data_IF_060158158709
#
_entry.id   IF_060158158709
#
_cell.length_a   1.000
_cell.length_b   1.000
_cell.length_c   1.000
_cell.angle_alpha   90.00
_cell.angle_beta   90.00
_cell.angle_gamma   90.00
#
_symmetry.space_group_name_H-M   'P 1'
#
loop_
_entity.id
_entity.type
_entity.pdbx_description
1 polymer ?
#
# COMPACT_ATOMS: atom_id res chain seq x y z
N UNK A 1 15.51 -20.60 -3.83
CA UNK A 1 15.55 -20.71 -2.14
C UNK A 1 15.47 -19.20 -1.65
N UNK A 2 14.50 -19.34 -0.80
CA UNK A 2 13.84 -18.12 -0.11
C UNK A 2 14.29 -17.88 1.39
N UNK A 3 14.41 -16.89 2.08
CA UNK A 3 14.27 -16.61 3.44
C UNK A 3 13.57 -17.18 4.27
N UNK A 4 13.99 -18.21 5.51
CA UNK A 4 13.63 -19.19 6.06
C UNK A 4 12.48 -17.75 6.66
N UNK A 5 12.49 -16.75 7.31
CA UNK A 5 11.51 -15.28 7.76
C UNK A 5 10.79 -15.20 7.05
N UNK A 6 10.95 -15.53 5.81
CA UNK A 6 9.93 -15.03 4.61
C UNK A 6 9.11 -16.11 3.91
N UNK A 7 9.61 -17.45 4.23
CA UNK A 7 8.80 -18.18 4.19
C UNK A 7 7.75 -18.71 5.08
N UNK A 8 8.13 -18.08 6.36
CA UNK A 8 6.85 -18.10 8.06
C UNK A 8 5.83 -16.84 7.67
N UNK A 9 6.36 -16.22 7.22
CA UNK A 9 5.38 -14.69 7.02
C UNK A 9 4.85 -15.26 6.09
N UNK A 10 4.79 -15.58 5.05
CA UNK A 10 3.75 -16.15 3.78
C UNK A 10 3.04 -17.29 4.18
N UNK A 11 3.21 -17.85 5.45
CA UNK A 11 2.57 -18.74 5.68
C UNK A 11 1.40 -18.44 7.25
N UNK A 12 1.37 -17.00 7.12
CA UNK A 12 0.64 -16.38 8.27
C UNK A 12 1.12 -16.53 9.70
N UNK A 13 2.19 -17.42 9.84
CA UNK A 13 2.16 -17.24 11.40
C UNK A 13 2.80 -16.69 11.89
N UNK A 14 3.79 -15.35 11.34
CA UNK A 14 4.44 -14.29 12.02
C UNK A 14 4.76 -12.83 10.98
N UNK A 15 5.01 -11.72 11.58
CA UNK A 15 5.34 -10.89 10.37
C UNK A 15 7.13 -11.44 10.44
N UNK A 16 7.28 -10.71 9.09
CA UNK A 16 8.54 -11.45 9.11
C UNK A 16 10.48 -10.54 10.32
N UNK A 17 9.71 -10.08 11.10
CA UNK A 17 10.31 -9.28 12.06
C UNK A 17 10.34 -10.32 13.59
N UNK A 18 8.70 -10.71 13.34
CA UNK A 18 8.39 -11.74 14.43
C UNK A 18 9.41 -13.09 14.26
N UNK A 19 8.87 -13.53 12.55
CA UNK A 19 9.75 -14.97 12.51
C UNK A 19 11.31 -14.83 12.87
N UNK A 20 12.38 -13.75 12.99
CA UNK A 20 13.36 -13.60 13.07
C UNK A 20 13.60 -14.02 14.93
N UNK A 21 12.98 -13.37 15.52
CA UNK A 21 12.97 -13.59 16.83
C UNK A 21 12.58 -14.81 17.11
N UNK A 22 11.69 -15.35 16.56
CA UNK A 22 11.46 -17.03 16.73
C UNK A 22 12.86 -17.78 16.24
N UNK A 23 13.19 -17.45 15.66
CA UNK A 23 14.52 -17.95 14.77
C UNK A 23 15.73 -18.29 15.81
N UNK A 24 16.13 -17.42 16.14
CA UNK A 24 17.11 -17.21 17.52
C UNK A 24 16.75 -17.84 18.99
N UNK A 25 15.20 -17.57 18.92
CA UNK A 25 15.09 -18.00 20.53
C UNK A 25 14.92 -19.56 19.97
N UNK A 26 15.27 -20.13 18.96
CA UNK A 26 14.83 -21.65 18.37
C UNK A 26 13.65 -22.52 18.59
N UNK A 27 12.93 -21.31 18.10
CA UNK A 27 11.56 -22.17 18.22
C UNK A 27 11.82 -22.50 16.61
N UNK A 28 12.37 -22.57 15.93
CA UNK A 28 12.19 -22.78 14.28
C UNK A 28 12.74 -24.09 14.26
N UNK A 29 12.21 -25.21 13.14
CA UNK A 29 12.88 -26.20 12.70
C UNK A 29 12.47 -26.31 11.29
N UNK A 30 14.00 -26.29 10.54
CA UNK A 30 13.61 -26.95 9.36
C UNK A 30 14.48 -28.42 9.11
N UNK A 31 13.20 -29.19 8.77
CA UNK A 31 13.58 -30.89 8.52
C UNK A 31 13.93 -31.20 9.91
N UNK A 32 13.55 -31.17 10.71
CA UNK A 32 13.77 -31.88 12.42
C UNK A 32 14.71 -30.95 13.01
N UNK A 33 15.58 -29.95 12.18
CA UNK A 33 17.28 -29.61 12.84
C UNK A 33 16.32 -27.86 13.29
N UNK A 34 16.93 -27.77 14.58
CA UNK A 34 16.43 -26.31 15.02
C UNK A 34 17.46 -24.93 14.29
N UNK A 35 17.21 -24.32 13.66
CA UNK A 35 17.63 -23.16 13.25
C UNK A 35 17.56 -21.84 13.93
N UNK A 36 19.16 -21.35 14.28
CA UNK A 36 18.75 -19.84 15.21
C UNK A 36 20.03 -19.26 14.60
N UNK A 37 20.32 -19.49 12.96
CA UNK A 37 20.85 -18.52 12.21
C UNK A 37 20.12 -17.80 11.33
N UNK A 38 20.50 -16.44 11.22
CA UNK A 38 19.89 -15.00 10.77
C UNK A 38 19.94 -15.42 9.34
N UNK A 39 19.04 -14.93 8.17
CA UNK A 39 19.34 -15.48 6.79
C UNK A 39 19.28 -16.52 5.88
N UNK A 40 19.29 -17.56 6.97
CA UNK A 40 19.08 -19.39 6.71
C UNK A 40 18.35 -19.07 5.36
N UNK A 41 18.66 -19.80 4.39
CA UNK A 41 17.81 -19.93 2.76
C UNK A 41 16.95 -21.64 3.42
N UNK A 42 15.72 -21.26 2.51
CA UNK A 42 14.66 -22.90 2.06
C UNK A 42 14.60 -23.19 0.98
N UNK A 43 13.97 -24.30 0.46
CA UNK A 43 13.73 -24.84 -0.30
C UNK A 43 12.16 -25.16 -0.23
N UNK A 44 11.64 -24.65 -1.71
CA UNK A 44 10.33 -25.38 -1.03
C UNK A 44 9.66 -27.06 -0.90
N UNK A 45 11.03 -27.99 -1.04
CA UNK A 45 10.71 -29.14 -0.45
C UNK A 45 10.98 -29.19 0.72
N UNK A 46 11.66 -28.31 1.74
CA UNK A 46 12.05 -28.11 2.68
C UNK A 46 10.36 -28.34 3.63
N UNK A 47 10.73 -29.34 4.74
CA UNK A 47 9.33 -29.11 5.93
C UNK A 47 10.08 -28.17 7.14
N UNK A 48 9.19 -27.11 7.22
CA UNK A 48 9.66 -26.19 8.28
C UNK A 48 8.13 -26.63 9.51
N UNK A 49 8.81 -26.18 10.94
CA UNK A 49 7.78 -26.04 11.87
C UNK A 49 8.26 -25.20 13.04
N UNK A 50 7.50 -24.28 13.11
CA UNK A 50 7.21 -23.47 14.31
C UNK A 50 6.79 -23.76 15.57
N UNK A 51 7.67 -23.39 16.52
CA UNK A 51 7.06 -23.92 17.49
C UNK A 51 5.99 -25.16 17.66
N UNK A 52 6.78 -26.33 16.92
CA UNK A 52 5.88 -27.94 17.11
C UNK A 52 5.02 -27.87 16.22
N UNK A 53 4.44 -27.09 15.31
CA UNK A 53 3.44 -27.15 14.53
C UNK A 53 4.25 -26.90 12.64
N UNK A 54 4.14 -27.64 12.13
CA UNK A 54 4.23 -27.74 10.60
C UNK A 54 3.83 -26.67 9.71
N UNK A 55 4.54 -25.80 9.00
CA UNK A 55 4.01 -24.68 7.68
C UNK A 55 3.30 -25.24 6.86
N UNK A 56 2.10 -24.66 6.54
CA UNK A 56 1.23 -24.85 5.48
C UNK A 56 1.54 -23.72 4.69
N UNK A 57 1.11 -23.60 3.68
CA UNK A 57 1.10 -22.91 2.47
C UNK A 57 -0.54 -21.76 2.51
N UNK A 58 -0.29 -21.21 2.90
CA UNK A 58 -2.04 -20.00 3.14
C UNK A 58 -1.65 -19.85 1.41
N UNK A 59 -3.52 -19.85 1.30
CA UNK A 59 -4.16 -19.14 0.12
C UNK A 59 -3.51 -18.12 0.21
N UNK A 60 -3.27 -16.73 -0.99
CA UNK A 60 -3.19 -15.96 -1.21
C UNK A 60 -4.33 -15.31 -1.87
N UNK A 61 -4.02 -13.98 -0.76
CA UNK A 61 -5.43 -13.31 -0.99
C UNK A 61 -5.55 -11.43 -1.14
N UNK A 62 -6.32 -10.99 -1.85
CA UNK A 62 -6.36 -9.78 -2.61
C UNK A 62 -7.64 -8.34 -2.46
N UNK A 63 -7.31 -7.77 -1.80
CA UNK A 63 -8.75 -7.10 -1.54
C UNK A 63 -8.28 -5.26 -1.61
N UNK A 64 -9.71 -4.83 -2.32
CA UNK A 64 -9.57 -3.60 -2.10
C UNK A 64 -10.56 -3.27 -1.08
N UNK A 65 -9.79 -2.12 -0.33
CA UNK A 65 -11.02 -0.92 0.83
C UNK A 65 -10.91 0.41 0.53
N UNK A 66 -12.00 0.84 0.36
CA UNK A 66 -12.04 2.13 0.74
C UNK A 66 -11.47 2.60 2.06
N UNK A 67 -10.55 2.96 2.52
CA UNK A 67 -9.97 3.30 3.66
C UNK A 67 -10.76 4.22 4.42
N UNK A 68 -11.50 4.46 5.10
CA UNK A 68 -11.98 5.30 6.00
C UNK A 68 -11.48 6.27 6.72
N UNK A 69 -11.57 7.71 6.85
CA UNK A 69 -10.70 8.41 7.98
C UNK A 69 -10.63 7.90 9.47
N UNK A 70 -9.31 8.42 10.18
CA UNK A 70 -9.31 7.88 11.33
C UNK A 70 -9.11 6.22 11.60
N UNK A 71 -8.70 5.54 10.45
CA UNK A 71 -7.88 3.77 10.52
C UNK A 71 -6.33 4.57 10.18
N UNK A 72 -5.89 3.61 11.05
CA UNK A 72 -4.30 3.67 10.64
C UNK A 72 -3.87 2.47 9.37
N UNK A 73 -3.11 2.78 8.44
CA UNK A 73 -2.56 1.91 7.23
C UNK A 73 -1.37 1.03 7.81
N UNK A 74 -2.02 -0.04 9.42
CA UNK A 74 -1.40 -0.81 9.75
C UNK A 74 -1.82 -2.05 10.09
N UNK A 75 -1.02 -3.42 10.49
CA UNK A 75 -1.34 -4.50 11.12
C UNK A 75 -2.16 -4.33 12.46
N UNK A 76 -0.80 -3.99 13.33
CA UNK A 76 -1.25 -3.52 14.98
C UNK A 76 -1.00 -1.91 15.17
N UNK A 77 -1.75 -1.48 15.90
CA UNK A 77 -0.88 0.16 16.88
C UNK A 77 -0.98 -0.37 18.13
N UNK A 78 0.08 0.40 18.74
CA UNK A 78 0.80 0.00 19.91
C UNK A 78 -0.28 0.94 21.12
N UNK A 79 -0.72 1.49 20.39
CA UNK A 79 -1.67 3.07 20.62
C UNK A 79 -3.18 2.93 21.18
N UNK A 80 -3.29 1.04 20.50
CA UNK A 80 -4.52 0.73 20.66
C UNK A 80 -5.52 2.01 19.64
N UNK A 81 -5.37 2.12 18.44
CA UNK A 81 -6.32 2.93 17.52
C UNK A 81 -6.52 2.06 16.54
N UNK A 82 -7.61 2.30 16.26
CA UNK A 82 -8.08 0.81 15.06
C UNK A 82 -7.38 0.96 13.18
N UNK A 83 -7.18 -0.01 13.12
CA UNK A 83 -6.40 -0.09 12.50
C UNK A 83 -6.87 -0.83 11.41
N UNK A 84 -6.54 -0.64 9.46
CA UNK A 84 -7.29 -1.16 8.63
C UNK A 84 -7.91 -2.87 8.51
N UNK A 85 -6.79 -3.31 9.32
CA UNK A 85 -6.94 -4.80 9.06
C UNK A 85 -8.19 -4.88 10.45
N UNK A 86 -8.56 -4.06 11.00
CA UNK A 86 -9.86 -4.31 11.93
C UNK A 86 -10.85 -4.76 11.71
N UNK A 87 -11.13 -4.00 10.24
CA UNK A 87 -12.19 -3.94 9.20
C UNK A 87 -12.71 -5.93 9.25
N UNK A 88 -11.65 -5.90 8.82
CA UNK A 88 -11.15 -7.87 7.50
C UNK A 88 -11.62 -8.80 8.89
N UNK A 89 -11.37 -8.48 10.11
CA UNK A 89 -10.97 -9.41 10.93
C UNK A 89 -12.19 -10.54 11.43
N UNK A 90 -13.61 -10.54 11.08
CA UNK A 90 -14.96 -11.37 11.48
C UNK A 90 -14.89 -11.75 9.91
N UNK A 91 -14.38 -11.84 8.76
CA UNK A 91 -14.59 -12.18 7.70
C UNK A 91 -13.07 -13.16 6.84
N UNK A 92 -11.79 -12.82 7.14
CA UNK A 92 -10.64 -13.37 6.69
C UNK A 92 -10.25 -13.61 7.61
N UNK A 93 -10.23 -14.81 7.39
CA UNK A 93 -8.96 -15.59 8.37
C UNK A 93 -7.00 -15.35 8.12
N UNK A 94 -7.09 -15.66 6.98
CA UNK A 94 -5.71 -15.23 6.55
C UNK A 94 -5.09 -13.70 7.24
N UNK A 95 -3.59 -13.61 7.18
CA UNK A 95 -3.31 -12.56 7.94
C UNK A 95 -2.10 -11.75 6.83
N UNK A 96 -3.61 -10.78 6.47
CA UNK A 96 -3.78 -9.47 5.64
C UNK A 96 -2.69 -8.11 6.15
N UNK A 97 -2.24 -7.38 5.28
CA UNK A 97 -1.48 -6.38 5.22
C UNK A 97 -1.86 -5.18 4.67
N UNK A 98 -1.74 -4.04 4.71
CA UNK A 98 -1.73 -3.06 3.57
C UNK A 98 -0.55 -2.51 2.78
N UNK A 99 -0.95 -2.88 1.56
CA UNK A 99 0.05 -2.45 0.72
C UNK A 99 0.33 -1.11 0.26
N UNK A 100 1.51 -0.58 1.14
CA UNK A 100 1.91 0.65 0.92
C UNK A 100 1.11 1.41 2.12
N UNK A 101 0.65 2.85 2.56
CA UNK A 101 0.03 2.91 3.15
C UNK A 101 -0.67 4.51 2.91
N UNK A 102 -1.51 4.85 3.51
CA UNK A 102 -2.64 6.30 3.42
C UNK A 102 -2.36 6.89 5.12
N UNK A 103 -2.43 7.92 4.83
CA UNK A 103 -2.09 8.69 6.38
C UNK A 103 -3.68 8.75 7.06
N UNK A 104 -3.27 8.42 8.31
CA UNK A 104 -4.43 9.02 9.51
C UNK A 104 -5.78 9.51 8.82
N UNK A 105 -5.48 10.63 8.62
CA UNK A 105 -6.18 11.66 7.61
C UNK A 105 -6.92 11.64 6.58
N UNK A 106 -6.26 10.58 5.51
CA UNK A 106 -6.72 10.62 3.71
C UNK A 106 -7.74 9.12 3.63
N UNK A 107 -8.24 9.43 3.18
CA UNK A 107 -9.25 8.19 2.46
C UNK A 107 -8.91 7.55 1.60
N UNK A 108 -9.75 6.62 1.09
CA UNK A 108 -9.83 6.31 -0.09
C UNK A 108 -8.93 4.69 -0.42
N UNK A 109 -9.09 4.72 -1.85
CA UNK A 109 -8.34 3.33 -2.11
C UNK A 109 -7.63 2.69 -1.25
N UNK A 110 -7.18 1.31 -1.20
CA UNK A 110 -6.08 0.90 -0.24
C UNK A 110 -6.15 -0.50 -0.49
N UNK A 111 -4.91 -1.26 -1.18
CA UNK A 111 -5.04 -2.75 -1.18
C UNK A 111 -4.89 -3.65 0.05
N UNK A 112 -5.03 -4.92 0.17
CA UNK A 112 -4.51 -5.16 0.98
C UNK A 112 -4.12 -6.56 0.56
N UNK A 113 -3.17 -7.93 1.58
CA UNK A 113 -2.93 -9.03 0.90
C UNK A 113 -2.02 -9.37 2.42
N UNK A 114 -1.75 -11.16 1.62
CA UNK A 114 -0.77 -11.57 2.79
C UNK A 114 0.25 -12.08 1.35
N UNK A 115 0.61 -11.56 0.14
CA UNK A 115 1.49 -11.82 -0.31
C UNK A 115 2.32 -10.62 -0.76
N UNK A 116 3.82 -10.88 -0.42
CA UNK A 116 4.37 -9.81 0.08
C UNK A 116 5.27 -9.46 -1.52
N UNK A 117 5.27 -10.64 -2.18
CA UNK A 117 5.48 -10.24 -3.38
C UNK A 117 5.11 -9.37 -4.36
N UNK A 118 3.93 -9.27 -3.99
CA UNK A 118 2.90 -8.59 -4.87
C UNK A 118 2.91 -7.19 -4.10
N UNK A 119 2.56 -6.86 -2.89
CA UNK A 119 2.98 -5.79 -2.39
C UNK A 119 4.48 -5.01 -2.42
N UNK A 120 5.23 -5.50 -2.98
CA UNK A 120 6.83 -5.02 -3.35
C UNK A 120 6.17 -4.43 -4.58
N UNK A 121 5.65 -5.26 -5.73
CA UNK A 121 5.42 -4.78 -7.01
C UNK A 121 4.35 -3.40 -7.13
N UNK A 122 3.66 -3.64 -6.36
CA UNK A 122 2.67 -2.64 -5.96
C UNK A 122 3.18 -1.13 -5.54
N UNK A 123 4.74 -1.51 -4.59
CA UNK A 123 4.79 0.10 -3.93
C UNK A 123 6.40 0.22 -4.25
N UNK A 124 7.14 -0.52 -4.76
CA UNK A 124 8.39 -0.32 -4.96
C UNK A 124 8.62 0.85 -6.20
N UNK A 125 9.06 1.80 -5.94
CA UNK A 125 9.41 2.83 -7.16
C UNK A 125 9.67 2.83 -8.20
N UNK A 126 10.40 1.79 -8.32
CA UNK A 126 10.83 1.40 -9.83
C UNK A 126 10.13 0.89 -11.00
N UNK A 127 8.69 0.60 -10.21
CA UNK A 127 7.76 0.33 -10.85
C UNK A 127 6.43 0.74 -11.10
N UNK A 128 7.06 2.23 -10.79
CA UNK A 128 6.04 3.55 -11.13
C UNK A 128 4.25 3.14 -11.38
N UNK A 129 4.17 2.83 -10.17
CA UNK A 129 2.61 2.41 -10.34
C UNK A 129 1.92 3.49 -9.53
N UNK A 130 0.83 4.39 -11.01
CA UNK A 130 0.07 5.87 -11.08
C UNK A 130 -0.83 5.13 -9.38
N UNK A 131 -0.95 6.35 -9.24
CA UNK A 131 -2.19 6.68 -7.76
C UNK A 131 -2.55 8.05 -8.10
N UNK A 132 -3.94 8.11 -8.27
CA UNK A 132 -4.54 9.20 -8.41
C UNK A 132 -5.28 9.65 -7.45
N UNK A 133 -5.33 10.98 -6.43
CA UNK A 133 -5.87 11.55 -5.66
C UNK A 133 -6.52 12.62 -6.01
N UNK A 134 -7.39 12.66 -5.47
CA UNK A 134 -8.80 13.97 -5.19
C UNK A 134 -8.07 15.05 -3.93
N UNK A 135 -7.81 15.97 -4.03
CA UNK A 135 -7.41 16.81 -3.16
C UNK A 135 -7.91 18.26 -2.98
N UNK A 136 -8.82 17.94 -1.77
CA UNK A 136 -9.19 19.57 -1.77
C UNK A 136 -8.34 20.45 -0.99
N UNK A 137 -8.19 21.99 -1.60
CA UNK A 137 -6.93 22.83 -1.04
C UNK A 137 -7.77 24.10 -0.27
N UNK A 138 -7.18 24.52 0.54
CA UNK A 138 -7.16 26.18 1.08
C UNK A 138 -6.28 27.13 0.27
N UNK A 139 -7.25 28.25 -0.48
CA UNK A 139 -6.43 29.00 -1.83
C UNK A 139 -7.40 27.91 -2.56
N UNK A 140 -6.84 28.98 -4.15
CA UNK A 140 -7.00 28.30 -6.02
C UNK A 140 -5.39 28.56 -6.41
N UNK A 141 -4.99 27.38 -6.72
CA UNK A 141 -3.80 27.37 -7.26
C UNK A 141 -3.31 28.24 -8.84
N UNK A 142 -2.37 28.87 -8.72
CA UNK A 142 -1.90 29.57 -10.23
C UNK A 142 -1.59 28.50 -11.10
N UNK A 143 -2.09 28.93 -12.30
CA UNK A 143 -1.44 28.04 -13.35
C UNK A 143 -0.36 27.86 -12.94
N UNK A 144 0.84 28.73 -12.84
CA UNK A 144 2.26 28.26 -12.19
C UNK A 144 2.85 27.84 -11.40
N UNK A 145 1.91 27.92 -10.74
CA UNK A 145 1.98 26.70 -9.19
C UNK A 145 1.76 25.27 -10.01
N UNK A 146 0.17 24.79 -10.75
CA UNK A 146 0.47 23.72 -10.75
C UNK A 146 1.34 23.44 -11.86
N UNK A 147 1.88 24.21 -12.66
CA UNK A 147 3.17 23.78 -13.98
C UNK A 147 4.32 23.50 -12.98
N UNK A 148 4.68 23.66 -11.56
CA UNK A 148 5.59 23.04 -10.77
C UNK A 148 5.54 21.88 -10.57
N UNK A 149 4.50 21.08 -10.01
CA UNK A 149 3.83 20.29 -9.85
C UNK A 149 3.92 19.38 -10.80
N UNK A 150 3.90 19.81 -12.16
CA UNK A 150 4.09 18.86 -13.49
C UNK A 150 5.14 18.41 -14.01
N UNK A 151 6.23 19.37 -13.37
CA UNK A 151 7.52 19.72 -13.74
C UNK A 151 8.57 19.03 -12.25
N UNK A 152 7.63 18.30 -11.24
CA UNK A 152 8.08 17.81 -10.04
C UNK A 152 8.78 19.33 -9.22
N UNK A 153 8.70 19.34 -8.20
CA UNK A 153 8.89 20.44 -7.28
C UNK A 153 9.82 20.11 -6.14
N UNK A 154 10.74 21.08 -5.58
CA UNK A 154 11.86 20.74 -4.54
C UNK A 154 10.74 20.81 -3.37
N UNK A 155 11.19 19.57 -2.65
CA UNK A 155 10.53 19.39 -1.26
C UNK A 155 11.88 19.16 -0.56
N UNK A 156 12.23 19.21 0.67
CA UNK A 156 13.24 18.67 1.78
C UNK A 156 13.65 17.43 1.32
N UNK A 157 13.09 16.69 0.95
CA UNK A 157 13.85 15.25 0.48
C UNK A 157 14.28 15.11 -0.65
N UNK A 158 14.37 15.97 -1.38
CA UNK A 158 14.62 16.44 -2.66
C UNK A 158 13.37 16.63 -3.86
N UNK A 159 13.77 17.05 -4.84
CA UNK A 159 13.05 17.19 -5.96
C UNK A 159 11.80 16.11 -6.60
N UNK A 160 10.61 15.96 -6.50
CA UNK A 160 9.32 15.25 -6.97
C UNK A 160 9.39 14.41 -8.65
N UNK A 161 9.15 14.00 -8.67
CA UNK A 161 8.53 13.00 -10.35
C UNK A 161 7.83 13.90 -10.85
N UNK A 162 7.64 14.14 -11.95
CA UNK A 162 6.66 14.59 -12.36
C UNK A 162 5.91 14.17 -12.27
N UNK A 163 4.12 15.08 -11.99
CA UNK A 163 2.98 14.23 -11.96
C UNK A 163 2.01 14.75 -12.89
N UNK A 164 0.99 14.54 -13.31
CA UNK A 164 -0.37 14.84 -13.56
C UNK A 164 -1.41 15.43 -12.73
N UNK A 165 -1.45 16.29 -12.92
CA UNK A 165 -2.14 17.51 -12.16
C UNK A 165 -3.21 18.32 -12.93
N UNK A 166 -4.25 18.82 -12.17
CA UNK A 166 -5.50 19.73 -13.01
C UNK A 166 -5.97 20.30 -12.01
N UNK A 167 -6.61 21.20 -12.18
CA UNK A 167 -7.83 22.19 -10.83
C UNK A 167 -9.51 21.50 -11.74
N UNK A 168 -10.05 20.91 -10.76
CA UNK A 168 -11.21 20.56 -11.87
C UNK A 168 -12.51 21.00 -10.97
N UNK A 169 -12.43 22.21 -10.27
CA UNK A 169 -13.10 23.35 -9.68
C UNK A 169 -12.80 23.89 -8.50
N UNK A 170 -13.51 25.01 -8.25
CA UNK A 170 -13.01 26.23 -7.84
C UNK A 170 -14.03 26.82 -7.10
N UNK A 171 -14.13 27.87 -5.79
CA UNK A 171 -15.05 28.63 -5.09
C UNK A 171 -14.24 29.79 -4.62
N UNK A 172 -14.33 30.64 -5.78
CA UNK A 172 -13.73 31.95 -5.04
C UNK A 172 -13.67 32.92 -4.02
N UNK A 173 -15.27 32.72 -3.59
CA UNK A 173 -15.68 33.06 -2.35
C UNK A 173 -15.13 32.44 -1.23
N UNK A 174 -15.35 30.79 -1.35
CA UNK A 174 -14.55 30.00 0.01
C UNK A 174 -13.08 30.00 -0.05
N UNK A 175 -12.41 30.40 -0.88
CA UNK A 175 -11.19 30.93 -0.94
C UNK A 175 -10.50 29.12 -1.27
N UNK A 176 -11.74 28.50 -2.37
CA UNK A 176 -11.23 26.70 -1.91
C UNK A 176 -10.98 26.19 -3.43
N UNK A 177 -10.26 25.24 -3.90
CA UNK A 177 -10.18 24.24 -4.64
C UNK A 177 -10.37 23.01 -4.64
N UNK A 178 -10.85 21.93 -5.64
CA UNK A 178 -10.85 20.63 -5.89
C UNK A 178 -9.53 20.36 -6.80
N UNK A 179 -8.56 19.74 -6.54
CA UNK A 179 -7.44 19.41 -7.84
C UNK A 179 -7.55 17.43 -7.63
N UNK A 180 -7.24 17.60 -8.88
CA UNK A 180 -6.72 15.81 -8.99
C UNK A 180 -5.50 15.70 -9.37
N UNK A 181 -4.64 14.88 -8.59
CA UNK A 181 -3.10 15.08 -8.87
C UNK A 181 -2.76 13.61 -9.01
N UNK A 182 -2.20 12.88 -10.22
CA UNK A 182 -1.49 11.43 -10.47
C UNK A 182 -0.31 11.30 -10.07
N UNK A 183 0.06 10.80 -9.39
CA UNK A 183 2.05 10.63 -8.68
C UNK A 183 2.26 9.24 -9.00
N UNK A 184 3.75 8.43 -9.31
CA UNK A 184 3.67 7.50 -9.11
C UNK A 184 4.56 6.83 -8.11
N UNK A 185 5.44 7.60 -7.52
CA UNK A 185 6.02 7.61 -6.09
C UNK A 185 5.39 7.72 -5.06
N UNK A 186 5.87 7.36 -3.77
CA UNK A 186 5.33 7.32 -2.53
C UNK A 186 5.64 7.76 -1.25
N UNK A 187 6.33 9.30 -1.25
CA UNK A 187 7.28 9.75 -0.10
C UNK A 187 6.03 10.04 1.03
N UNK A 188 6.41 9.91 2.23
CA UNK A 188 6.17 10.33 3.14
C UNK A 188 5.27 11.48 3.19
N UNK A 189 3.62 11.74 3.08
CA UNK A 189 3.01 13.04 3.30
C UNK A 189 3.27 14.12 1.43
N UNK A 190 3.37 13.10 0.53
CA UNK A 190 4.04 13.68 -0.30
C UNK A 190 3.41 14.87 -0.93
N UNK A 191 1.97 14.23 -1.40
CA UNK A 191 0.81 14.98 -1.85
C UNK A 191 0.61 16.55 -0.95
N UNK A 192 0.69 16.19 -0.06
CA UNK A 192 -0.22 17.34 1.00
C UNK A 192 1.21 18.30 1.01
N UNK A 193 2.48 17.95 1.05
CA UNK A 193 3.71 18.52 0.81
C UNK A 193 4.17 19.22 -0.20
N UNK A 194 3.23 19.01 -1.49
CA UNK A 194 3.36 19.12 -3.03
C UNK A 194 2.54 20.71 -2.68
N UNK A 195 1.34 20.51 -2.94
CA UNK A 195 0.32 21.46 -2.42
C UNK A 195 0.82 22.64 -1.57
N UNK A 196 1.07 22.32 -0.16
CA UNK A 196 1.78 23.05 0.66
C UNK A 196 3.20 24.54 -0.31
N UNK A 197 3.51 23.45 -0.82
CA UNK A 197 4.98 24.54 -1.46
C UNK A 197 4.54 24.78 -2.49
N UNK A 198 2.60 25.22 -3.51
CA UNK A 198 2.75 26.27 -3.65
C UNK A 198 1.53 26.98 -3.20
N UNK A 199 1.45 27.07 -1.96
CA UNK A 199 1.11 28.21 -1.17
C UNK A 199 -0.79 27.97 -1.10
N UNK A 200 -1.08 26.50 -1.36
CA UNK A 200 -2.64 25.96 -1.52
C UNK A 200 -2.62 24.41 -0.53
N UNK A 201 -2.36 24.99 0.61
CA UNK A 201 -2.23 23.66 1.51
C UNK A 201 -3.51 22.72 1.38
N UNK A 202 -3.13 21.00 1.67
CA UNK A 202 -4.60 20.64 1.35
C UNK A 202 -5.35 20.21 2.56
N UNK A 203 -6.06 20.31 2.50
CA UNK A 203 -7.47 20.00 3.90
C UNK A 203 -8.10 18.95 3.75
N UNK A 204 -8.40 18.15 2.62
CA UNK A 204 -8.80 16.93 2.30
C UNK A 204 -8.27 16.27 1.31
N UNK A 205 -8.05 15.24 1.73
CA UNK A 205 -7.32 13.97 0.60
C UNK A 205 -7.59 12.61 0.36
N UNK A 206 -8.18 12.69 -0.65
CA UNK A 206 -9.04 11.25 -0.99
C UNK A 206 -7.64 10.26 -1.89
N UNK A 207 -7.43 9.12 -2.13
CA UNK A 207 -6.86 7.69 -2.80
C UNK A 207 -8.13 7.60 -3.97
N UNK A 208 -8.33 8.74 -5.23
CA UNK A 208 -9.68 7.73 -5.86
C UNK A 208 -9.10 6.48 -6.81
N UNK A 209 -8.12 6.74 -7.45
CA UNK A 209 -7.64 5.32 -7.79
C UNK A 209 -6.36 5.00 -7.58
N UNK A 210 -6.10 3.66 -7.89
CA UNK A 210 -4.52 2.90 -7.75
C UNK A 210 -4.50 2.28 -8.99
N UNK A 211 -3.45 2.64 -10.09
CA UNK A 211 -3.59 2.23 -11.49
C UNK A 211 -4.69 2.27 -12.13
N UNK A 212 -5.58 1.32 -12.99
CA UNK A 212 -6.81 1.26 -12.75
C UNK A 212 -8.04 0.70 -12.45
N UNK A 213 -7.39 0.57 -10.96
CA UNK A 213 -8.78 -0.08 -9.82
C UNK A 213 -9.13 1.33 -9.31
N UNK A 214 -10.91 1.39 -8.90
CA UNK A 214 -11.52 2.48 -8.63
C UNK A 214 -12.10 2.17 -7.25
N UNK A 215 -12.80 3.25 -7.14
CA UNK A 215 -13.63 2.82 -5.74
C UNK A 215 -15.33 2.61 -5.92
N UNK A 216 -15.57 2.46 -7.25
CA UNK A 216 -16.96 2.54 -7.91
C UNK A 216 -17.73 1.07 -7.14
N UNK A 217 -18.96 1.25 -6.78
CA UNK A 217 -19.38 0.44 -5.62
C UNK A 217 -19.36 0.32 -4.13
N UNK A 218 -17.98 1.14 -3.55
CA UNK A 218 -17.42 0.96 -2.72
C UNK A 218 -17.64 2.24 -1.35
N UNK A 219 -18.81 2.04 0.15
CA UNK A 219 -18.32 3.29 0.87
C UNK A 219 -17.12 3.08 1.61
N UNK A 220 -16.81 4.56 2.51
CA UNK A 220 -15.88 4.00 3.04
C UNK A 220 -16.17 3.51 4.44
N UNK A 221 -15.35 2.36 4.47
CA UNK A 221 -15.35 1.41 5.39
C UNK A 221 -15.54 -0.27 4.20
N UNK A 222 -16.04 -0.16 2.94
CA UNK A 222 -16.08 -1.34 2.65
C UNK A 222 -15.28 -1.83 1.80
N UNK A 223 -15.26 -3.43 1.47
CA UNK A 223 -14.34 -3.83 0.70
C UNK A 223 -14.66 -5.00 -0.09
N UNK A 224 -14.35 -5.17 -1.41
CA UNK A 224 -14.09 -5.98 -1.91
C UNK A 224 -12.85 -6.73 -2.71
N UNK A 225 -13.09 -8.57 -2.35
CA UNK A 225 -11.61 -9.13 -3.42
C UNK A 225 -11.79 -8.61 -4.58
N UNK A 226 -10.56 -8.94 -4.53
CA UNK A 226 -9.91 -8.38 -6.23
C UNK A 226 -10.11 -10.07 -6.73
N UNK A 227 -10.70 -9.45 -8.29
CA UNK A 227 -10.39 -10.59 -9.37
C UNK A 227 -9.39 -11.09 -9.59
N UNK A 228 -9.34 -12.60 -9.94
CA UNK A 228 -8.06 -13.46 -10.74
C UNK A 228 -7.55 -12.43 -11.52
N UNK A 229 -8.40 -11.83 -12.50
CA UNK A 229 -7.99 -10.98 -13.89
C UNK A 229 -7.19 -9.54 -13.65
N UNK A 230 -8.29 -8.60 -12.26
CA UNK A 230 -7.45 -7.96 -11.69
C UNK A 230 -5.98 -7.73 -10.93
N UNK A 231 -5.75 -8.87 -10.74
CA UNK A 231 -4.28 -9.28 -10.06
C UNK A 231 -3.30 -9.60 -10.99
N UNK A 232 -4.15 -10.28 -12.07
CA UNK A 232 -2.92 -10.71 -13.64
C UNK A 232 -2.29 -9.45 -14.00
N UNK A 233 -3.34 -8.62 -14.19
CA UNK A 233 -3.35 -7.19 -14.50
C UNK A 233 -2.23 -6.08 -14.36
N UNK A 234 -2.61 -6.30 -12.64
CA UNK A 234 -1.51 -5.19 -11.78
C UNK A 234 0.22 -6.17 -12.25
N UNK A 235 0.12 -7.46 -11.65
CA UNK A 235 1.52 -7.17 -12.23
C UNK A 235 2.07 -7.31 -13.36
N UNK A 236 1.21 -7.53 -14.62
CA UNK A 236 1.95 -7.23 -15.43
C UNK A 236 1.90 -5.62 -16.26
N UNK A 237 1.60 -4.88 -15.50
CA UNK A 237 1.37 -3.37 -15.26
C UNK A 237 2.69 -3.10 -14.72
N UNK A 238 3.22 -4.00 -13.46
CA UNK A 238 4.20 -3.57 -13.02
C UNK A 238 5.42 -4.38 -13.51
N UNK A 239 5.90 -5.06 -14.05
CA UNK A 239 6.77 -5.78 -14.59
C UNK A 239 6.79 -4.96 -16.48
N UNK A 240 5.83 -4.67 -17.05
CA UNK A 240 5.78 -4.21 -18.28
C UNK A 240 5.77 -2.58 -18.64
N UNK A 241 5.49 -1.84 -17.39
CA UNK A 241 4.86 -0.71 -17.33
C UNK A 241 3.39 -0.42 -18.61
N UNK A 242 2.89 -1.00 -18.74
CA UNK A 242 1.04 -1.15 -19.93
C UNK A 242 0.54 -2.23 -19.48
N UNK A 243 -0.72 -1.66 -19.69
CA UNK A 243 -2.23 -2.41 -19.35
C UNK A 243 -2.51 -3.06 -20.66
N UNK A 244 -2.15 -3.97 -20.73
CA UNK A 244 -2.45 -4.94 -21.91
C UNK A 244 -3.72 -5.83 -21.46
N UNK A 245 -4.85 -5.13 -21.94
CA UNK A 245 -6.24 -6.22 -21.84
C UNK A 245 -6.36 -7.45 -22.46
N UNK A 246 -5.63 -7.31 -23.50
CA UNK A 246 -6.06 -8.92 -24.45
C UNK A 246 -5.07 -9.94 -24.09
N UNK A 247 -4.89 -10.04 -22.25
CA UNK A 247 -3.91 -11.57 -21.99
C UNK A 247 -4.81 -12.46 -20.81
#
# INVERSE_FOLDING_TARGET
MERLQKVIAYAGVASRRKAEQLIVEGKVKVNGVVVKELGTKVSNSDTIEVEGVKLEKEDKVYFLLYKPRAYISAVTDDKGRKTVTDIFQKHVHQRIFPVGRLDYDTTGLLLLTNDGDFSNLMTHPKFKIDKTYIARVKGIPTKQGLMKLQNGIKLEDGKTAPAKVSMTSFDENAGKAICEITIHEGRNRQVRRMFEAIGTPVVKLKRERFAFLDLTGLSPGEYRQLTKHEVKLLRVLAETGKLDYNN
#
